data_IF_105876018842
#
_entry.id   IF_105876018842
#
_cell.length_a   1.000
_cell.length_b   1.000
_cell.length_c   1.000
_cell.angle_alpha   90.00
_cell.angle_beta   90.00
_cell.angle_gamma   90.00
#
_symmetry.space_group_name_H-M   'P 1'
#
loop_
_entity.id
_entity.type
_entity.pdbx_description
1 polymer ?
#
# COMPACT_ATOMS: atom_id res chain seq x y z
N UNK A 1 -6.84 -15.01 -17.63
CA UNK A 1 -6.98 -14.33 -16.96
C UNK A 1 -5.82 -14.46 -15.64
N UNK A 2 -4.64 -13.86 -15.29
CA UNK A 2 -3.45 -14.14 -14.37
C UNK A 2 -4.41 -14.02 -13.05
N UNK A 3 -4.24 -15.42 -12.10
CA UNK A 3 -4.87 -15.23 -10.58
C UNK A 3 -4.31 -14.19 -9.68
N UNK A 4 -3.39 -13.64 -10.24
CA UNK A 4 -2.68 -12.31 -9.98
C UNK A 4 -3.72 -11.12 -9.49
N UNK A 5 -4.38 -10.88 -10.39
CA UNK A 5 -5.69 -9.85 -10.69
C UNK A 5 -4.64 -8.89 -11.83
N UNK A 6 -3.71 -9.21 -12.35
CA UNK A 6 -3.13 -8.54 -13.60
C UNK A 6 -3.80 -7.90 -14.50
N UNK A 7 -3.87 -6.79 -14.55
CA UNK A 7 -4.34 -6.66 -16.12
C UNK A 7 -3.61 -5.22 -16.65
N UNK A 8 -3.74 -5.27 -18.27
CA UNK A 8 -2.85 -3.95 -19.10
C UNK A 8 -3.69 -2.87 -18.51
N UNK A 9 -2.94 -1.63 -18.70
CA UNK A 9 -2.99 -0.65 -18.17
C UNK A 9 -4.84 0.16 -18.96
N UNK A 10 -5.35 0.46 -18.21
CA UNK A 10 -6.76 0.80 -19.06
C UNK A 10 -6.95 2.22 -19.88
N UNK A 11 -5.55 2.81 -19.33
CA UNK A 11 -5.48 4.34 -20.32
C UNK A 11 -4.79 4.09 -21.39
N UNK A 12 -3.34 3.61 -21.10
CA UNK A 12 -2.63 3.36 -21.79
C UNK A 12 -2.21 2.35 -22.90
N UNK A 13 -2.93 1.13 -22.30
CA UNK A 13 -2.80 -0.45 -22.89
C UNK A 13 -1.29 -0.74 -22.70
N UNK A 14 -0.67 -0.47 -22.16
CA UNK A 14 1.10 -0.76 -21.81
C UNK A 14 0.69 -2.22 -20.89
N UNK A 15 1.50 -2.76 -20.66
CA UNK A 15 1.77 -4.20 -20.10
C UNK A 15 2.81 -4.24 -19.11
N UNK A 16 3.37 -2.89 -18.87
CA UNK A 16 4.14 -2.52 -17.61
C UNK A 16 3.50 -2.09 -16.25
N UNK A 17 3.28 -3.43 -15.75
CA UNK A 17 1.90 -2.73 -14.35
C UNK A 17 2.52 -3.48 -13.62
N UNK A 18 2.93 -3.02 -12.30
CA UNK A 18 3.33 -3.50 -11.08
C UNK A 18 2.38 -3.37 -10.27
N UNK A 19 2.14 -4.16 -9.65
CA UNK A 19 1.16 -4.55 -8.21
C UNK A 19 1.32 -4.35 -6.73
N UNK A 20 1.24 -3.26 -6.28
CA UNK A 20 1.50 -3.20 -4.64
C UNK A 20 0.73 -3.51 -3.90
N UNK A 21 1.21 -5.08 -3.14
CA UNK A 21 0.74 -5.60 -2.52
C UNK A 21 0.48 -5.20 -0.80
N UNK A 22 0.00 -5.78 -0.32
CA UNK A 22 -0.32 -5.13 1.18
C UNK A 22 1.19 -5.33 2.03
N UNK A 23 2.35 -6.11 1.93
CA UNK A 23 3.28 -5.99 2.27
C UNK A 23 3.98 -4.56 2.24
N UNK A 24 3.80 -4.24 1.03
CA UNK A 24 4.12 -2.91 0.39
C UNK A 24 3.77 -1.61 1.21
N UNK A 25 2.87 -1.37 1.47
CA UNK A 25 1.56 -0.52 2.11
C UNK A 25 2.33 -0.34 4.09
N UNK A 26 2.33 -1.69 4.15
CA UNK A 26 2.70 -2.49 5.98
C UNK A 26 3.72 -1.87 5.49
N UNK A 27 5.14 -2.27 5.40
CA UNK A 27 6.45 -1.71 5.67
C UNK A 27 6.33 -0.45 5.19
N UNK A 28 5.87 0.71 4.45
CA UNK A 28 6.29 1.73 4.32
C UNK A 28 4.98 2.50 5.18
N UNK A 29 4.06 1.99 5.87
CA UNK A 29 3.34 2.63 7.24
C UNK A 29 4.05 3.05 8.69
N UNK A 30 4.88 1.50 8.62
CA UNK A 30 5.79 1.06 9.63
C UNK A 30 6.61 2.26 9.51
N UNK A 31 7.77 2.40 8.49
CA UNK A 31 8.83 2.85 8.02
C UNK A 31 8.08 4.50 8.75
N UNK A 32 7.03 5.09 7.99
CA UNK A 32 6.85 6.47 8.48
C UNK A 32 6.78 6.54 9.73
N UNK A 33 6.07 5.91 10.63
CA UNK A 33 5.45 6.06 12.23
C UNK A 33 6.63 5.75 12.62
N UNK A 34 7.28 4.90 12.34
CA UNK A 34 9.15 5.00 13.28
C UNK A 34 9.96 5.96 13.03
N UNK A 35 9.75 6.73 11.05
CA UNK A 35 10.42 8.70 11.28
C UNK A 35 9.89 9.30 12.25
N UNK A 36 7.95 9.82 12.36
CA UNK A 36 7.48 10.16 12.71
C UNK A 36 8.07 9.88 14.25
N UNK A 37 8.25 8.92 15.02
CA UNK A 37 8.27 8.57 16.22
C UNK A 37 9.97 9.29 16.61
N UNK A 38 11.36 8.76 15.66
CA UNK A 38 12.49 9.41 15.51
C UNK A 38 12.29 10.98 15.98
N UNK A 39 11.55 11.49 15.12
CA UNK A 39 11.63 13.01 15.04
C UNK A 39 10.90 14.05 16.41
N UNK A 40 9.80 12.74 16.59
CA UNK A 40 9.03 13.11 18.11
C UNK A 40 9.92 13.26 19.47
N UNK A 41 10.77 12.21 19.54
CA UNK A 41 11.54 12.26 20.55
C UNK A 41 11.82 13.60 20.95
N UNK A 42 11.93 14.58 20.01
CA UNK A 42 12.04 15.97 20.53
C UNK A 42 11.06 16.81 21.19
N UNK A 43 9.79 16.28 21.03
CA UNK A 43 9.08 16.91 20.67
C UNK A 43 7.46 15.47 21.07
N UNK A 44 7.25 15.59 22.35
CA UNK A 44 6.51 15.10 22.90
C UNK A 44 5.11 14.61 22.40
N UNK A 45 4.19 15.21 21.41
CA UNK A 45 2.80 15.39 21.00
C UNK A 45 3.44 14.50 19.92
N UNK A 46 4.70 14.50 18.95
CA UNK A 46 4.94 14.25 17.93
C UNK A 46 5.13 12.50 18.12
N UNK A 47 6.08 12.33 19.31
CA UNK A 47 5.93 11.08 19.56
C UNK A 47 4.61 10.22 19.41
N UNK A 48 3.39 10.71 20.52
CA UNK A 48 1.90 9.89 20.58
C UNK A 48 1.23 9.62 19.48
N UNK A 49 2.04 10.76 18.60
CA UNK A 49 1.26 11.17 17.00
C UNK A 49 2.23 8.89 16.65
N UNK A 50 3.36 9.38 16.51
CA UNK A 50 3.89 8.18 15.71
C UNK A 50 3.62 7.05 15.98
N UNK A 51 3.12 6.97 17.73
CA UNK A 51 3.05 5.63 18.23
C UNK A 51 1.44 5.00 18.30
N UNK A 52 0.58 5.98 17.59
CA UNK A 52 -0.69 5.92 17.33
C UNK A 52 -1.15 5.54 16.14
N UNK A 53 -0.17 6.12 14.84
CA UNK A 53 0.06 5.34 13.71
C UNK A 53 0.40 4.37 13.39
N UNK A 54 1.58 3.71 14.26
CA UNK A 54 2.44 2.48 14.21
C UNK A 54 0.87 1.25 14.96
N UNK A 55 0.38 1.77 15.84
CA UNK A 55 -0.81 0.51 16.07
C UNK A 55 -1.97 0.84 15.20
N UNK A 56 -1.90 1.83 14.16
CA UNK A 56 -2.63 1.81 13.24
C UNK A 56 -2.05 1.01 11.96
N UNK A 57 -1.05 0.54 12.02
CA UNK A 57 -0.41 0.07 10.67
C UNK A 57 -0.81 -1.26 10.77
N UNK A 58 -1.61 -2.05 11.51
CA UNK A 58 -2.14 -3.57 10.52
C UNK A 58 -3.21 -2.93 9.63
N UNK A 59 -3.69 -1.87 10.30
CA UNK A 59 -4.92 -1.39 8.63
C UNK A 59 -4.29 -1.42 7.94
N UNK A 60 -3.22 -1.49 7.19
CA UNK A 60 -2.62 -1.22 5.82
C UNK A 60 -2.99 -2.71 5.00
N UNK A 61 -2.95 -3.79 6.18
CA UNK A 61 -3.58 -4.84 5.68
C UNK A 61 -4.99 -5.22 5.17
N UNK A 62 -5.68 -4.46 5.19
CA UNK A 62 -7.14 -4.08 5.12
C UNK A 62 -7.24 -3.20 3.65
N UNK A 63 -6.43 -2.91 3.40
CA UNK A 63 -6.16 -2.37 1.88
C UNK A 63 -6.14 -3.06 0.94
N UNK A 64 -7.01 -2.59 -0.41
CA UNK A 64 -6.79 -3.70 -1.13
C UNK A 64 -5.54 -3.67 -1.93
N UNK A 65 -5.43 -5.04 -2.59
CA UNK A 65 -4.08 -4.83 -3.80
C UNK A 65 -4.48 -3.46 -4.45
N UNK A 66 -3.34 -2.90 -5.70
CA UNK A 66 -3.63 -1.66 -6.35
C UNK A 66 -2.47 -2.20 -7.66
N UNK A 67 -2.90 -2.08 -8.49
CA UNK A 67 -2.43 -2.37 -10.26
C UNK A 67 -2.00 -0.43 -10.33
N UNK A 68 -0.52 -0.38 -10.42
CA UNK A 68 0.16 0.35 -10.90
C UNK A 68 0.83 0.62 -12.07
N UNK A 69 0.38 1.46 -13.09
CA UNK A 69 1.20 1.90 -14.60
C UNK A 69 2.59 2.15 -14.15
N UNK A 70 3.73 1.50 -14.83
CA UNK A 70 4.95 2.67 -14.98
C UNK A 70 5.17 3.49 -15.70
N UNK A 71 4.41 3.54 -17.21
CA UNK A 71 4.63 4.24 -17.87
C UNK A 71 3.84 5.90 -18.12
N UNK A 72 2.18 5.24 -17.81
CA UNK A 72 2.02 6.48 -17.21
C UNK A 72 1.21 7.13 -16.03
N UNK A 73 2.00 6.44 -14.87
CA UNK A 73 1.81 5.95 -13.39
C UNK A 73 0.42 6.13 -12.98
N UNK A 74 -0.47 5.92 -13.87
CA UNK A 74 -2.10 5.68 -13.63
C UNK A 74 -2.33 4.38 -12.55
N UNK A 75 -3.01 4.72 -11.16
CA UNK A 75 -3.38 3.23 -10.24
C UNK A 75 -4.68 3.11 -10.30
N UNK A 76 -4.98 1.65 -10.24
CA UNK A 76 -6.31 1.20 -10.10
C UNK A 76 -6.39 0.13 -9.14
N UNK A 77 -7.86 -0.02 -8.63
CA UNK A 77 -8.02 -0.78 -7.78
C UNK A 77 -7.97 -2.55 -8.74
N UNK A 78 -6.92 -3.52 -8.21
CA UNK A 78 -7.71 -5.12 -8.74
C UNK A 78 -8.29 -5.58 -8.35
N UNK A 79 -9.71 -5.77 -9.78
CA UNK A 79 -10.61 -6.52 -9.31
C UNK A 79 -10.41 -7.91 -9.22
N UNK A 80 -11.20 -7.70 -7.71
CA UNK A 80 -10.88 -9.04 -7.07
C UNK A 80 -11.95 -10.26 -7.15
N UNK A 81 -12.83 -10.54 -7.88
CA UNK A 81 -13.84 -11.08 -7.96
C UNK A 81 -13.35 -12.83 -8.61
N UNK A 82 -11.82 -12.74 -9.22
CA UNK A 82 -11.51 -13.95 -9.19
C UNK A 82 -10.38 -13.99 -8.35
N UNK A 83 -9.92 -13.21 -6.96
CA UNK A 83 -8.92 -13.38 -6.10
C UNK A 83 -9.69 -13.56 -5.05
N UNK A 84 -10.23 -14.01 -4.78
CA UNK A 84 -10.96 -14.57 -3.22
C UNK A 84 -9.88 -15.18 -2.58
N UNK A 85 -9.91 -14.42 -1.36
CA UNK A 85 -9.53 -14.89 -0.32
C UNK A 85 -8.20 -15.61 0.21
N UNK A 86 -7.28 -14.53 0.87
CA UNK A 86 -6.26 -15.27 1.62
C UNK A 86 -6.09 -14.44 2.68
N UNK A 87 -6.43 -15.35 4.04
CA UNK A 87 -6.27 -14.60 5.44
C UNK A 87 -5.29 -13.85 5.15
#
# INVERSE_FOLDING_TARGET
>A
MRKDGWEPCPRCGSNRVQQRGKGFFFLLFVCMAGFISLLGIFFLPLFILGGILALFSPIAFLLPKMNQCQDCKYSWKVNKEKGVQAQ
#
